data_IF_198381463380
#
_entry.id   IF_198381463380
#
_cell.length_a   1.000
_cell.length_b   1.000
_cell.length_c   1.000
_cell.angle_alpha   90.00
_cell.angle_beta   90.00
_cell.angle_gamma   90.00
#
_symmetry.space_group_name_H-M   'P 1'
#
loop_
_entity.id
_entity.type
_entity.pdbx_description
1 polymer ?
#
# COMPACT_ATOMS: atom_id res chain seq x y z
N UNK A 1 1.26 -7.61 12.88
CA UNK A 1 1.93 -7.14 11.08
C UNK A 1 2.46 -7.84 10.41
N UNK A 2 1.37 -7.98 9.44
CA UNK A 2 1.09 -8.32 7.91
C UNK A 2 2.93 -8.13 7.12
N UNK A 3 3.35 -8.65 6.64
CA UNK A 3 4.50 -8.79 5.74
C UNK A 3 4.11 -7.59 4.81
N UNK A 4 5.10 -6.34 4.44
CA UNK A 4 5.12 -5.02 4.05
C UNK A 4 4.67 -6.05 2.68
N UNK A 5 4.29 -4.89 1.77
CA UNK A 5 3.83 -5.01 0.56
C UNK A 5 5.18 -4.93 -0.40
N UNK A 6 5.79 -3.85 -0.04
CA UNK A 6 6.84 -3.16 -0.94
C UNK A 6 7.99 -4.71 -0.38
N UNK A 7 8.16 -5.27 0.99
CA UNK A 7 9.44 -6.40 0.56
C UNK A 7 8.98 -7.74 0.09
N UNK A 8 7.29 -7.74 -0.19
CA UNK A 8 7.01 -9.26 -1.49
C UNK A 8 7.29 -8.38 -3.06
N UNK A 9 7.39 -7.65 -3.07
CA UNK A 9 7.65 -7.30 -4.33
C UNK A 9 9.12 -6.85 -4.64
N UNK A 10 9.71 -6.46 -3.92
CA UNK A 10 11.73 -6.72 -3.77
C UNK A 10 11.70 -8.25 -4.47
N UNK A 11 11.42 -9.01 -3.35
CA UNK A 11 11.38 -10.27 -3.32
C UNK A 11 11.21 -11.01 -4.91
N UNK A 12 10.05 -10.49 -5.17
CA UNK A 12 9.17 -11.15 -6.62
C UNK A 12 10.65 -10.46 -7.66
N UNK A 13 10.76 -9.04 -7.83
CA UNK A 13 11.14 -8.59 -8.56
C UNK A 13 13.00 -9.67 -8.68
N UNK A 14 13.26 -9.60 -7.57
CA UNK A 14 14.42 -10.63 -7.14
C UNK A 14 14.81 -11.98 -7.84
N UNK A 15 13.62 -12.69 -7.65
CA UNK A 15 13.44 -14.03 -8.00
C UNK A 15 12.99 -14.14 -9.45
N UNK A 16 12.68 -12.83 -10.16
CA UNK A 16 12.74 -12.84 -12.06
C UNK A 16 13.62 -12.69 -12.37
N UNK A 17 14.32 -11.64 -11.86
CA UNK A 17 15.52 -11.16 -12.55
C UNK A 17 16.93 -12.50 -12.61
N UNK A 18 16.67 -13.27 -11.11
CA UNK A 18 17.65 -14.30 -11.29
C UNK A 18 16.69 -15.79 -12.35
N UNK A 19 15.67 -15.61 -12.08
CA UNK A 19 15.13 -16.69 -13.40
C UNK A 19 15.47 -16.24 -14.98
N UNK A 20 15.38 -14.78 -14.61
CA UNK A 20 15.73 -14.37 -16.60
C UNK A 20 17.00 -14.15 -16.46
N UNK A 21 18.05 -14.54 -15.57
CA UNK A 21 19.63 -14.37 -15.82
C UNK A 21 19.60 -15.86 -15.89
N UNK A 22 19.00 -16.82 -15.68
CA UNK A 22 19.22 -18.15 -15.31
C UNK A 22 18.28 -18.79 -17.08
N UNK A 23 17.76 -17.71 -17.72
CA UNK A 23 17.30 -17.93 -18.82
C UNK A 23 16.17 -19.12 -18.88
N UNK A 24 15.23 -19.14 -17.51
CA UNK A 24 14.35 -20.05 -16.96
C UNK A 24 12.98 -19.07 -17.28
N UNK A 25 13.00 -17.65 -17.64
CA UNK A 25 12.37 -16.90 -17.50
C UNK A 25 12.28 -16.01 -18.97
N UNK A 26 11.56 -15.93 -19.68
CA UNK A 26 11.39 -14.58 -20.64
C UNK A 26 11.40 -13.09 -19.87
N UNK A 27 12.01 -12.79 -20.44
CA UNK A 27 12.32 -11.08 -19.81
C UNK A 27 11.00 -10.46 -19.84
N UNK A 28 9.93 -10.37 -21.37
CA UNK A 28 8.72 -10.11 -21.39
C UNK A 28 7.55 -10.81 -20.31
N UNK A 29 8.11 -12.04 -19.66
CA UNK A 29 6.86 -12.88 -18.71
C UNK A 29 7.73 -12.13 -17.65
N UNK A 30 8.54 -11.37 -17.37
CA UNK A 30 8.85 -11.33 -15.96
C UNK A 30 8.16 -9.93 -15.51
N UNK A 31 6.66 -9.83 -15.17
CA UNK A 31 5.90 -9.17 -15.22
C UNK A 31 6.30 -8.38 -13.72
N UNK A 32 6.74 -9.09 -12.77
CA UNK A 32 7.53 -8.21 -11.69
C UNK A 32 8.53 -6.89 -11.75
N UNK A 33 9.16 -7.13 -12.68
CA UNK A 33 10.43 -6.13 -13.67
C UNK A 33 9.21 -4.96 -14.24
N UNK A 34 8.47 -5.14 -14.96
CA UNK A 34 7.50 -4.26 -15.36
C UNK A 34 6.49 -3.42 -14.08
N UNK A 35 5.88 -4.03 -13.30
CA UNK A 35 5.03 -3.59 -12.64
C UNK A 35 5.95 -3.14 -11.75
N UNK A 36 7.02 -3.83 -11.36
CA UNK A 36 7.35 -3.27 -9.87
C UNK A 36 8.81 -2.28 -10.13
N UNK A 37 8.69 -1.19 -10.75
CA UNK A 37 10.13 -1.24 -11.44
C UNK A 37 10.90 -0.35 -9.87
N UNK A 38 12.09 -0.66 -9.47
CA UNK A 38 12.89 -0.16 -8.39
C UNK A 38 12.43 1.47 -7.94
N UNK A 39 12.65 2.73 -8.24
CA UNK A 39 12.05 3.64 -7.96
C UNK A 39 10.91 3.51 -7.61
N UNK A 40 10.10 3.95 -8.01
CA UNK A 40 8.15 2.98 -7.79
C UNK A 40 8.04 2.55 -6.82
N UNK A 41 8.71 1.35 -6.24
CA UNK A 41 8.46 0.31 -4.93
C UNK A 41 9.50 1.35 -3.92
N UNK A 42 10.69 2.45 -4.30
CA UNK A 42 11.44 2.54 -3.19
C UNK A 42 10.40 3.62 -2.62
N UNK A 43 9.71 4.62 -3.76
CA UNK A 43 8.84 5.70 -3.01
C UNK A 43 7.04 5.60 -2.51
N UNK A 44 6.81 4.09 -2.44
CA UNK A 44 5.55 3.39 -1.94
C UNK A 44 6.10 2.96 -0.71
N UNK A 45 6.98 2.55 -0.40
CA UNK A 45 8.05 2.24 0.78
C UNK A 45 8.15 3.43 1.54
N UNK A 46 8.72 4.26 1.21
CA UNK A 46 8.32 5.81 2.33
C UNK A 46 7.72 6.21 2.68
N UNK A 47 6.26 6.20 1.66
CA UNK A 47 4.88 6.39 1.92
C UNK A 47 4.42 5.18 3.04
N UNK A 48 4.81 3.87 3.10
CA UNK A 48 3.95 3.06 3.62
C UNK A 48 4.65 3.61 4.99
N UNK A 49 6.40 3.42 5.12
CA UNK A 49 6.94 3.62 6.49
C UNK A 49 6.35 4.68 7.06
N UNK A 50 6.25 5.93 6.48
CA UNK A 50 5.72 7.03 7.17
C UNK A 50 4.03 7.08 7.91
N UNK A 51 3.16 6.19 6.87
CA UNK A 51 2.06 5.74 7.40
C UNK A 51 2.18 5.04 8.63
N UNK A 52 3.19 4.10 8.69
CA UNK A 52 3.06 2.79 10.28
C UNK A 52 4.10 3.48 11.07
N UNK A 53 4.88 4.84 11.20
CA UNK A 53 5.26 5.52 11.54
C UNK A 53 3.87 6.57 12.69
N UNK A 54 3.27 6.63 11.77
CA UNK A 54 1.72 7.70 12.07
C UNK A 54 1.14 6.61 13.49
N UNK A 55 0.69 5.58 12.46
CA UNK A 55 -0.02 4.66 13.54
C UNK A 55 0.31 4.27 14.66
N UNK A 56 2.41 4.28 14.67
CA UNK A 56 2.75 3.75 15.85
C UNK A 56 2.47 4.55 17.03
N UNK A 57 2.01 5.81 16.31
CA UNK A 57 1.95 6.68 17.28
C UNK A 57 0.82 7.46 17.66
N UNK A 58 -0.38 6.60 16.65
CA UNK A 58 -2.24 6.93 17.16
C UNK A 58 -2.50 6.36 18.40
N UNK A 59 -3.41 7.17 18.44
CA UNK A 59 -4.35 6.76 19.85
C UNK A 59 -5.52 6.07 19.00
N UNK A 60 -5.72 4.84 19.41
CA UNK A 60 -6.98 4.17 18.88
C UNK A 60 -8.36 4.55 18.65
N UNK A 61 -8.54 5.64 19.50
CA UNK A 61 -9.56 5.78 19.88
C UNK A 61 -9.87 7.65 19.17
N UNK A 62 -8.46 7.78 18.17
CA UNK A 62 -8.46 9.12 17.93
C UNK A 62 -8.71 9.00 16.44
N UNK A 63 -10.36 8.92 16.27
CA UNK A 63 -11.06 8.67 14.51
C UNK A 63 -10.49 9.67 13.41
N UNK A 64 -10.04 11.16 14.31
CA UNK A 64 -9.34 12.58 13.83
C UNK A 64 -8.39 12.08 12.81
N UNK A 65 -7.01 11.61 14.07
CA UNK A 65 -6.06 11.17 13.63
C UNK A 65 -5.82 9.94 12.72
N UNK A 66 -6.56 9.06 13.14
CA UNK A 66 -6.96 7.83 11.77
C UNK A 66 -7.29 8.40 10.88
N UNK A 67 -8.32 9.07 10.30
CA UNK A 67 -8.73 9.26 8.92
C UNK A 67 -7.59 10.00 8.67
N UNK A 68 -6.92 10.98 9.22
CA UNK A 68 -5.87 12.16 8.93
C UNK A 68 -4.28 11.14 8.17
N UNK A 69 -4.57 10.41 8.97
CA UNK A 69 -3.06 9.15 8.49
C UNK A 69 -3.30 8.52 7.19
N UNK A 70 -5.21 8.11 7.32
CA UNK A 70 -4.90 7.61 5.71
C UNK A 70 -5.11 8.42 4.96
N UNK A 71 -5.57 10.01 5.11
CA UNK A 71 -5.61 10.80 3.99
C UNK A 71 -3.80 11.07 3.20
N UNK A 72 -3.30 11.00 4.50
CA UNK A 72 -1.67 11.15 4.28
C UNK A 72 -0.99 10.10 3.15
N UNK A 73 -1.80 8.89 3.76
CA UNK A 73 -0.74 8.07 3.11
C UNK A 73 -1.23 7.83 1.34
N UNK A 74 -2.80 7.68 1.13
CA UNK A 74 -3.37 7.80 -0.08
C UNK A 74 -2.80 8.88 -0.47
N UNK A 75 -2.40 10.36 -0.32
CA UNK A 75 -2.31 11.71 -1.31
C UNK A 75 -0.40 11.03 -1.47
N UNK A 76 0.06 10.38 -0.49
CA UNK A 76 1.25 10.05 -0.75
C UNK A 76 1.74 8.82 -2.03
N UNK A 77 0.86 7.89 -1.58
CA UNK A 77 0.55 7.25 -2.96
C UNK A 77 0.12 7.71 -4.49
N UNK A 78 -0.58 8.31 -4.24
CA UNK A 78 -0.91 9.24 -5.41
C UNK A 78 0.51 9.94 -6.18
N UNK A 79 1.05 10.62 -5.44
CA UNK A 79 2.43 11.47 -5.79
C UNK A 79 3.49 10.42 -6.20
N UNK A 80 3.02 8.77 -5.77
CA UNK A 80 4.18 8.13 -5.66
C UNK A 80 4.15 7.35 -6.92
N UNK A 81 2.84 7.36 -7.53
CA UNK A 81 2.42 6.79 -8.67
C UNK A 81 2.87 7.71 -10.22
N UNK A 82 3.17 6.70 -11.22
CA UNK A 82 2.92 7.42 -12.48
C UNK A 82 2.64 6.61 -13.55
N UNK A 83 1.92 5.72 -12.91
CA UNK A 83 0.92 5.05 -14.18
C UNK A 83 0.99 3.72 -13.71
N UNK A 84 1.68 3.20 -12.83
CA UNK A 84 2.19 1.82 -11.88
C UNK A 84 1.37 0.68 -11.34
N UNK A 85 0.19 2.09 -10.49
CA UNK A 85 -0.78 1.54 -9.39
C UNK A 85 -2.06 1.02 -10.69
N UNK A 86 -1.90 -0.12 -10.92
CA UNK A 86 -2.51 -1.01 -11.66
C UNK A 86 -4.49 -1.45 -10.66
N UNK A 87 -5.33 -1.99 -11.26
CA UNK A 87 -6.25 -2.80 -10.21
C UNK A 87 -5.79 -3.48 -9.42
N UNK A 88 -4.66 -4.85 -9.19
CA UNK A 88 -4.20 -5.30 -8.71
C UNK A 88 -3.40 -4.72 -7.68
N UNK A 89 -2.77 -4.14 -8.05
CA UNK A 89 -1.73 -2.96 -6.68
C UNK A 89 -2.51 -1.95 -5.83
N UNK A 90 -3.35 -1.69 -6.58
CA UNK A 90 -4.76 -0.52 -5.97
C UNK A 90 -5.51 -1.59 -5.03
N UNK A 91 -5.50 -2.49 -5.28
CA UNK A 91 -6.31 -3.50 -4.37
C UNK A 91 -5.45 -3.92 -3.03
N UNK A 92 -4.44 -4.15 -3.54
CA UNK A 92 -3.51 -5.04 -2.37
C UNK A 92 -2.96 -3.54 -1.15
N UNK A 93 -2.64 -2.49 -1.72
CA UNK A 93 -2.76 -0.97 -1.19
C UNK A 93 -3.79 -0.90 -0.63
N UNK A 94 -5.00 -0.92 -0.72
CA UNK A 94 -5.94 -0.55 0.02
C UNK A 94 -6.16 -1.96 1.56
N UNK A 95 -6.01 -2.60 0.91
CA UNK A 95 -5.91 -3.93 1.87
C UNK A 95 -4.63 -3.59 2.93
N UNK A 96 -3.64 -3.44 2.63
CA UNK A 96 -2.06 -3.24 3.10
C UNK A 96 -2.85 -1.60 4.41
N UNK A 97 -3.51 -0.76 3.95
CA UNK A 97 -3.84 0.31 4.48
C UNK A 97 -5.10 -0.02 5.38
N UNK A 98 -6.18 -0.51 5.17
CA UNK A 98 -7.46 -1.24 5.80
C UNK A 98 -6.73 -2.25 7.22
N UNK A 99 -5.75 -3.12 6.98
CA UNK A 99 -5.19 -4.33 8.25
C UNK A 99 -3.96 -3.15 8.91
N UNK A 100 -3.18 -2.72 8.45
CA UNK A 100 -2.61 -2.12 9.50
C UNK A 100 -2.95 -0.73 10.20
N UNK A 101 -3.92 -0.67 10.34
CA UNK A 101 -5.09 0.70 10.76
C UNK A 101 -5.64 -0.58 12.15
N UNK A 102 -6.41 -1.53 11.54
CA UNK A 102 -6.68 -3.00 12.28
C UNK A 102 -5.72 -3.23 12.97
N UNK A 103 -4.42 -3.67 12.79
CA UNK A 103 -3.33 -4.39 13.44
C UNK A 103 -2.98 -2.98 14.39
N UNK A 104 -3.24 -1.63 14.20
CA UNK A 104 -2.49 -0.63 15.24
C UNK A 104 -3.98 -0.59 16.15
N UNK A 105 -4.61 -1.63 16.12
CA UNK A 105 -6.50 -1.78 17.13
C UNK A 105 -7.36 -0.59 16.97
N UNK A 106 -7.07 0.14 15.71
CA UNK A 106 -8.58 1.04 15.18
C UNK A 106 -9.59 0.14 14.70
N UNK A 107 -11.21 0.26 15.26
CA UNK A 107 -12.15 -0.16 14.94
C UNK A 107 -12.28 0.45 13.08
N UNK A 108 -12.06 -0.07 11.97
CA UNK A 108 -12.02 0.19 11.29
C UNK A 108 -13.47 0.42 10.81
N UNK A 109 -14.30 -0.76 10.84
CA UNK A 109 -15.67 -0.53 10.33
C UNK A 109 -16.46 0.42 11.53
N UNK A 110 -15.84 0.60 12.57
CA UNK A 110 -16.61 1.27 13.17
C UNK A 110 -16.46 3.39 12.66
N UNK A 111 -15.54 3.15 12.08
CA UNK A 111 -14.82 4.36 11.63
C UNK A 111 -14.93 4.99 10.57
N UNK A 112 -15.29 4.06 9.59
CA UNK A 112 -15.90 4.44 8.19
C UNK A 112 -17.34 4.56 8.73
N UNK A 113 -18.22 3.75 9.27
CA UNK A 113 -19.77 3.54 9.75
C UNK A 113 -19.79 5.13 10.48
N UNK A 114 -19.47 5.62 11.30
CA UNK A 114 -19.22 7.10 11.81
C UNK A 114 -19.25 8.06 10.83
N UNK A 115 -19.01 7.99 9.58
CA UNK A 115 -19.03 8.63 8.59
C UNK A 115 -20.45 8.42 7.11
N UNK A 116 -20.88 7.29 7.54
CA UNK A 116 -21.92 6.93 6.47
C UNK A 116 -20.91 6.16 5.04
N UNK A 117 -19.51 5.83 5.23
CA UNK A 117 -19.02 4.93 4.47
C UNK A 117 -19.05 3.67 4.72
N UNK A 118 -19.35 2.34 3.81
CA UNK A 118 -18.53 0.78 4.16
C UNK A 118 -16.81 0.97 4.13
N UNK A 119 -16.54 0.17 5.11
CA UNK A 119 -15.12 -0.13 5.42
C UNK A 119 -14.18 -0.25 3.85
N UNK A 120 -14.54 -0.71 2.94
CA UNK A 120 -13.91 -0.90 1.22
C UNK A 120 -13.86 0.40 0.78
N UNK A 121 -14.56 1.84 1.50
CA UNK A 121 -14.31 2.72 0.88
C UNK A 121 -13.58 3.49 1.56
N UNK A 122 -12.63 3.51 2.56
CA UNK A 122 -11.79 3.57 3.52
C UNK A 122 -10.60 4.90 3.03
N UNK A 123 -10.16 4.24 1.34
CA UNK A 123 -9.18 5.11 0.29
C UNK A 123 -9.77 6.04 -0.81
N UNK A 124 -10.95 5.93 -0.71
CA UNK A 124 -11.66 6.30 -1.50
C UNK A 124 -11.68 8.13 -2.17
N UNK A 125 -12.10 8.82 -1.05
CA UNK A 125 -11.93 10.12 -0.83
C UNK A 125 -11.17 10.98 -1.74
N UNK A 126 -9.72 10.44 -1.39
CA UNK A 126 -8.32 10.83 -2.05
C UNK A 126 -7.38 10.30 -2.88
N UNK A 127 -8.23 8.91 -3.54
CA UNK A 127 -7.04 8.16 -4.27
C UNK A 127 -7.61 9.03 -5.57
N UNK A 128 -6.26 8.96 -6.71
CA UNK A 128 -5.98 9.53 -8.12
C UNK A 128 -6.27 8.19 -8.76
N UNK A 129 -5.91 7.07 -8.33
CA UNK A 129 -5.13 5.86 -9.15
C UNK A 129 -5.97 4.77 -8.87
#
# INVERSE_FOLDING_TARGET
MIERLTFRWRREVAEQEAAVAAGTLAREEAYALNSFPADFVTRVDAALTRYEQDLAALEPANDAAAWAAVERVVTALNAADSGEIETVTREELCEYIDDALADAGVDVDALTSRRGMDRSELTDDWRDW
#
